data_IF_147442613683
#
_entry.id   IF_147442613683
#
_cell.length_a   1.000
_cell.length_b   1.000
_cell.length_c   1.000
_cell.angle_alpha   90.00
_cell.angle_beta   90.00
_cell.angle_gamma   90.00
#
_symmetry.space_group_name_H-M   'P 1'
#
loop_
_entity.id
_entity.type
_entity.pdbx_description
1 polymer ?
#
# COMPACT_ATOMS: atom_id res chain seq x y z
N UNK A 1 -6.35 7.67 -9.13
CA UNK A 1 -5.12 8.57 -8.13
C UNK A 1 -4.23 7.37 -8.09
N UNK A 2 -4.54 6.08 -8.17
CA UNK A 2 -3.33 4.63 -7.93
C UNK A 2 -2.15 5.10 -8.79
N UNK A 3 -2.31 5.64 -10.50
CA UNK A 3 -1.05 6.05 -11.08
C UNK A 3 -0.21 7.07 -10.65
N UNK A 4 -0.54 7.99 -10.10
CA UNK A 4 -0.56 9.25 -9.32
C UNK A 4 0.47 8.98 -8.57
N UNK A 5 -0.25 7.89 -7.26
CA UNK A 5 0.26 7.58 -6.18
C UNK A 5 1.75 7.05 -6.73
N UNK A 6 1.53 6.26 -7.75
CA UNK A 6 2.68 5.13 -7.96
C UNK A 6 3.91 6.20 -8.80
N UNK A 7 3.49 6.86 -9.77
CA UNK A 7 4.95 8.25 -10.04
C UNK A 7 5.24 8.45 -9.16
N UNK A 8 4.38 9.63 -8.04
CA UNK A 8 5.11 10.16 -6.82
C UNK A 8 6.30 9.46 -5.81
N UNK A 9 5.48 7.64 -5.68
CA UNK A 9 6.54 7.00 -5.07
C UNK A 9 8.07 6.37 -5.72
N UNK A 10 8.01 6.44 -7.35
CA UNK A 10 9.11 6.61 -8.18
C UNK A 10 9.55 8.27 -8.29
N UNK A 11 9.24 9.01 -8.10
CA UNK A 11 9.94 10.32 -7.16
C UNK A 11 10.26 10.30 -5.87
N UNK A 12 10.28 9.01 -5.10
CA UNK A 12 10.56 9.29 -3.65
C UNK A 12 9.45 10.78 -2.83
N UNK A 13 8.55 10.69 -3.76
CA UNK A 13 7.17 11.84 -2.89
C UNK A 13 6.41 10.44 -2.25
N UNK A 14 7.38 9.72 -1.20
CA UNK A 14 6.20 9.01 -0.46
C UNK A 14 4.86 9.20 0.27
N UNK A 15 4.74 10.91 1.18
CA UNK A 15 3.62 11.31 1.36
C UNK A 15 2.82 11.94 0.87
N UNK A 16 3.22 12.14 -0.83
CA UNK A 16 2.12 11.80 -1.95
C UNK A 16 1.00 11.11 -2.80
N UNK A 17 2.65 10.10 -2.57
CA UNK A 17 2.42 8.66 -3.14
C UNK A 17 1.24 7.91 -1.88
N UNK A 18 1.52 8.19 -0.67
CA UNK A 18 0.11 7.27 0.49
C UNK A 18 -1.23 8.00 0.01
N UNK A 19 -0.86 9.16 0.16
CA UNK A 19 -2.45 10.31 0.00
C UNK A 19 -3.39 9.65 -1.25
N UNK A 20 -2.31 9.98 -2.40
CA UNK A 20 -3.09 8.74 -4.07
C UNK A 20 -3.24 7.88 -3.82
N UNK A 21 -2.60 6.53 -2.55
CA UNK A 21 -3.37 5.52 -2.81
C UNK A 21 -4.65 5.27 -1.85
N UNK A 22 -4.52 5.81 -0.65
CA UNK A 22 -5.63 6.10 0.29
C UNK A 22 -6.71 6.79 -0.34
N UNK A 23 -6.99 7.94 -1.48
CA UNK A 23 -8.08 8.35 -1.99
C UNK A 23 -7.82 7.42 -3.42
N UNK A 24 -7.41 6.32 -3.74
CA UNK A 24 -7.48 5.10 -5.06
C UNK A 24 -8.42 4.32 -3.97
N UNK A 25 -8.22 3.75 -3.02
CA UNK A 25 -9.35 3.03 -1.98
C UNK A 25 -10.10 3.58 -1.36
N UNK A 26 -10.36 5.11 -1.51
CA UNK A 26 -11.59 5.84 -1.08
C UNK A 26 -12.59 5.45 -2.08
N UNK A 27 -12.07 5.61 -3.48
CA UNK A 27 -13.16 5.78 -4.48
C UNK A 27 -13.56 4.24 -4.87
N UNK A 28 -12.67 3.28 -4.66
CA UNK A 28 -12.75 1.68 -4.94
C UNK A 28 -12.44 0.86 -3.06
N UNK A 29 -12.71 0.11 -2.54
CA UNK A 29 -12.70 -0.09 -1.16
C UNK A 29 -11.93 -1.57 -1.47
N UNK A 30 -12.20 -2.08 -2.89
CA UNK A 30 -11.96 -3.36 -3.26
C UNK A 30 -10.49 -3.45 -4.13
N UNK A 31 -10.08 -2.29 -3.61
CA UNK A 31 -8.99 -1.96 -4.94
C UNK A 31 -7.58 -3.00 -4.46
N UNK A 32 -7.64 -4.06 -4.03
CA UNK A 32 -6.23 -4.76 -3.51
C UNK A 32 -4.69 -4.06 -3.78
N UNK A 33 -4.33 -3.80 -5.27
CA UNK A 33 -3.24 -2.86 -5.93
C UNK A 33 -2.88 -1.83 -5.34
N UNK A 34 -4.22 -1.39 -4.80
CA UNK A 34 -4.08 0.22 -4.06
C UNK A 34 -3.45 -0.12 -2.43
N UNK A 35 -4.20 -1.10 -1.79
CA UNK A 35 -3.62 -1.13 -0.65
C UNK A 35 -2.20 -2.05 -0.38
N UNK A 36 -1.89 -2.77 -1.23
CA UNK A 36 -0.74 -2.95 -1.39
C UNK A 36 0.60 -2.26 -1.73
N UNK A 37 0.30 -1.23 -2.65
CA UNK A 37 1.31 -0.17 -2.57
C UNK A 37 1.48 0.70 -1.15
N UNK A 38 -0.25 1.01 -0.86
CA UNK A 38 -0.16 1.66 0.10
C UNK A 38 0.59 1.15 1.72
N UNK A 39 0.52 0.20 1.40
CA UNK A 39 1.54 -0.80 2.48
C UNK A 39 2.48 -0.71 2.60
N UNK A 40 3.52 -1.07 1.41
CA UNK A 40 4.59 -0.88 1.10
C UNK A 40 5.48 0.57 1.66
N UNK A 41 4.51 1.21 0.98
CA UNK A 41 5.06 2.90 1.41
C UNK A 41 4.98 3.16 3.10
N UNK A 42 4.12 2.73 2.91
CA UNK A 42 4.31 3.22 5.08
C UNK A 42 5.31 2.57 4.98
N UNK A 43 5.98 1.18 5.27
CA UNK A 43 6.58 0.64 5.68
C UNK A 43 7.61 1.09 5.41
N UNK A 44 8.44 1.82 4.28
CA UNK A 44 9.18 2.24 3.39
C UNK A 44 8.98 3.63 4.36
N UNK A 45 8.26 4.45 4.74
CA UNK A 45 8.44 5.60 5.86
C UNK A 45 8.68 5.31 7.00
N UNK A 46 8.75 4.01 7.42
CA UNK A 46 9.06 3.76 9.09
C UNK A 46 8.06 3.59 9.78
N UNK A 47 6.72 3.46 8.86
CA UNK A 47 5.47 3.18 9.64
C UNK A 47 4.77 1.87 9.41
N UNK A 48 5.39 0.30 9.68
CA UNK A 48 5.22 -0.91 9.64
C UNK A 48 4.21 -0.97 10.16
N UNK A 49 3.60 -0.65 10.86
CA UNK A 49 2.50 -1.13 11.73
C UNK A 49 1.45 -0.88 10.67
N UNK A 50 1.62 0.55 10.52
CA UNK A 50 0.12 0.78 9.74
C UNK A 50 -0.02 0.14 7.91
N UNK A 51 1.70 -0.01 7.53
CA UNK A 51 1.74 -0.70 6.52
C UNK A 51 1.46 -2.40 6.40
N UNK A 52 1.54 -3.33 7.56
CA UNK A 52 1.39 -4.12 7.89
C UNK A 52 -0.39 -4.36 7.63
N UNK A 53 -1.12 -3.51 8.23
CA UNK A 53 -2.59 -3.64 8.50
C UNK A 53 -2.99 -3.54 6.37
N UNK A 54 -2.52 -2.35 5.93
CA UNK A 54 -2.62 -2.29 4.58
C UNK A 54 -2.53 -3.65 3.71
N UNK A 55 -1.29 -4.00 4.21
CA UNK A 55 -1.08 -5.31 3.60
C UNK A 55 -1.87 -6.48 3.78
N UNK A 56 -2.50 -6.57 4.94
CA UNK A 56 -3.64 -7.51 5.16
C UNK A 56 -4.90 -7.04 4.76
N UNK A 57 -5.16 -6.15 4.68
CA UNK A 57 -6.37 -5.64 3.73
C UNK A 57 -5.95 -6.00 2.43
N UNK A 58 -5.01 -5.62 1.58
CA UNK A 58 -4.67 -6.58 0.24
C UNK A 58 -4.35 -7.39 0.02
N UNK A 59 -4.33 -8.87 1.24
CA UNK A 59 -4.27 -10.23 1.52
C UNK A 59 -5.85 -10.71 1.20
N UNK A 60 -6.58 -9.79 2.20
CA UNK A 60 -8.59 -10.29 2.15
C UNK A 60 -8.87 -10.08 0.81
N UNK A 61 -8.07 -9.42 0.11
CA UNK A 61 -8.96 -8.55 -1.23
C UNK A 61 -8.23 -9.89 -1.90
N UNK A 62 -7.84 -10.76 -1.65
CA UNK A 62 -7.38 -11.68 -2.65
C UNK A 62 -5.45 -11.24 -3.59
N UNK A 63 -4.89 -10.70 -3.19
CA UNK A 63 -3.64 -10.10 -3.59
C UNK A 63 -2.51 -11.03 -2.97
N UNK A 64 -2.09 -12.26 -3.73
CA UNK A 64 -0.90 -13.02 -3.35
C UNK A 64 0.13 -12.51 -2.87
N UNK A 65 1.02 -11.94 -3.49
CA UNK A 65 2.09 -10.75 -3.35
C UNK A 65 2.11 -10.30 -1.97
N UNK A 66 0.89 -9.95 -1.34
CA UNK A 66 0.34 -9.45 0.18
C UNK A 66 1.10 -10.28 1.29
N UNK A 67 0.71 -11.94 1.11
CA UNK A 67 0.96 -12.71 1.93
C UNK A 67 2.46 -12.77 2.39
N UNK A 68 3.37 -12.51 0.96
CA UNK A 68 4.99 -12.73 1.25
C UNK A 68 5.08 -11.56 2.03
N UNK A 69 4.87 -10.48 1.25
CA UNK A 69 5.32 -9.09 1.99
C UNK A 69 5.25 -9.18 3.89
N UNK A 70 4.05 -9.70 3.92
CA UNK A 70 3.46 -9.49 5.25
C UNK A 70 4.17 -10.38 6.18
N UNK A 71 4.89 -11.86 5.51
CA UNK A 71 6.00 -12.38 5.78
C UNK A 71 7.28 -12.20 6.12
N UNK A 72 7.58 -10.83 5.12
CA UNK A 72 9.15 -10.47 5.14
C UNK A 72 8.78 -8.85 5.92
N UNK A 73 7.60 -8.21 6.10
CA UNK A 73 8.21 -7.08 6.87
C UNK A 73 6.67 -6.83 8.13
N UNK A 74 6.55 -7.93 8.40
CA UNK A 74 5.59 -7.84 9.73
C UNK A 74 5.77 -8.92 10.87
N UNK A 75 7.08 -9.17 11.01
CA UNK A 75 7.31 -10.47 12.11
C UNK A 75 7.19 -9.47 12.68
#
# INVERSE_FOLDING_TARGET
MYNRGATHIALQDFKKGIEDFRNAIRLDSRFAKAYFSLGIAQITTKDKNSGCESLKEAQKLSYPEATQALQSYCQ
#
